data_IF_439449690598
#
_entry.id   IF_439449690598
#
_cell.length_a   1.000
_cell.length_b   1.000
_cell.length_c   1.000
_cell.angle_alpha   90.00
_cell.angle_beta   90.00
_cell.angle_gamma   90.00
#
_symmetry.space_group_name_H-M   'P 1'
#
loop_
_entity.id
_entity.type
_entity.pdbx_description
1 polymer ?
#
# COMPACT_ATOMS: atom_id res chain seq x y z
N UNK A 1 13.34 23.70 3.67
CA UNK A 1 12.52 22.43 3.89
C UNK A 1 11.33 22.35 3.42
N UNK A 2 10.12 21.38 2.86
CA UNK A 2 9.06 21.24 2.50
C UNK A 2 8.13 22.55 3.61
N UNK A 3 8.56 21.82 4.64
CA UNK A 3 7.27 22.67 5.69
C UNK A 3 7.50 24.27 5.44
N UNK A 4 8.74 25.13 5.30
CA UNK A 4 8.81 26.24 4.50
C UNK A 4 8.32 26.48 3.30
N UNK A 5 8.21 25.76 2.21
CA UNK A 5 7.43 25.47 0.87
C UNK A 5 6.31 25.60 1.62
N UNK A 6 5.65 25.23 2.67
CA UNK A 6 4.31 24.37 2.56
C UNK A 6 3.76 25.99 3.04
N UNK A 7 4.56 26.74 4.00
CA UNK A 7 4.47 27.96 4.49
C UNK A 7 4.74 29.07 4.13
N UNK A 8 5.32 29.10 2.40
CA UNK A 8 5.26 30.41 1.38
C UNK A 8 4.27 30.75 1.13
N UNK A 9 3.62 32.15 1.32
CA UNK A 9 2.41 32.68 1.07
C UNK A 9 2.58 32.81 -0.09
N UNK A 10 3.55 33.23 -1.26
CA UNK A 10 3.70 33.29 -2.40
C UNK A 10 3.63 32.48 -3.18
N UNK A 11 3.81 31.27 -2.87
CA UNK A 11 3.25 29.84 -3.70
C UNK A 11 1.87 29.57 -3.81
N UNK A 12 0.89 30.38 -2.55
CA UNK A 12 -0.41 29.23 -2.17
C UNK A 12 -1.34 30.65 -2.70
N UNK A 13 -0.82 32.19 -3.02
CA UNK A 13 -1.83 32.79 -3.21
C UNK A 13 -3.00 33.12 -4.22
N UNK A 14 -2.58 31.74 -4.75
CA UNK A 14 -3.38 31.19 -6.31
C UNK A 14 -4.32 30.34 -6.27
N UNK A 15 -4.19 29.60 -5.12
CA UNK A 15 -5.25 28.53 -4.51
C UNK A 15 -6.12 28.83 -3.25
N UNK A 16 -7.30 27.89 -3.92
CA UNK A 16 -8.75 28.09 -3.23
C UNK A 16 -8.81 26.62 -2.39
N UNK A 17 -9.45 26.58 -1.69
CA UNK A 17 -9.76 25.19 -0.96
C UNK A 17 -11.04 25.34 -0.66
N UNK A 18 -12.00 24.33 -1.02
CA UNK A 18 -13.35 24.12 -0.04
C UNK A 18 -13.44 22.64 0.56
N UNK A 19 -13.83 22.69 1.80
CA UNK A 19 -13.94 21.58 2.88
C UNK A 19 -14.94 21.06 2.36
N UNK A 20 -15.11 19.95 2.45
CA UNK A 20 -16.56 18.93 2.73
C UNK A 20 -17.55 19.35 3.58
N UNK A 21 -18.55 19.41 2.85
CA UNK A 21 -19.97 19.86 3.93
C UNK A 21 -19.73 21.79 4.42
N UNK A 22 -18.69 22.71 4.11
CA UNK A 22 -18.95 24.07 4.07
C UNK A 22 -19.43 24.41 2.29
N UNK A 23 -20.06 24.99 2.80
CA UNK A 23 -21.17 25.86 1.16
C UNK A 23 -20.25 26.33 0.55
N UNK A 24 -20.38 26.49 -0.76
CA UNK A 24 -19.09 26.92 -1.71
C UNK A 24 -18.96 28.48 -1.36
N UNK A 25 -19.57 29.11 -0.63
CA UNK A 25 -19.57 30.68 -0.40
C UNK A 25 -18.11 30.77 0.54
N UNK A 26 -17.90 30.05 1.28
CA UNK A 26 -16.93 29.30 2.38
C UNK A 26 -15.24 28.83 2.22
N UNK A 27 -14.56 29.59 0.97
CA UNK A 27 -13.00 29.29 0.77
C UNK A 27 -12.07 29.58 1.38
N UNK A 28 -11.18 28.78 1.41
CA UNK A 28 -10.49 29.36 2.45
C UNK A 28 -9.29 29.90 1.71
N UNK A 29 -8.42 30.27 2.09
CA UNK A 29 -6.78 30.28 1.23
C UNK A 29 -6.05 29.06 2.13
N UNK A 30 -5.59 28.43 1.20
CA UNK A 30 -4.52 27.68 1.51
C UNK A 30 -3.23 28.39 3.44
N UNK A 31 -3.05 29.17 2.83
CA UNK A 31 -2.14 29.94 4.15
C UNK A 31 -3.03 30.02 5.59
N UNK A 32 -4.36 30.49 5.45
CA UNK A 32 -4.88 30.48 6.36
C UNK A 32 -5.27 29.12 7.11
N UNK A 33 -5.29 28.13 6.55
CA UNK A 33 -5.62 26.31 7.02
C UNK A 33 -3.86 26.04 7.54
N UNK A 34 -3.16 26.42 6.47
CA UNK A 34 -1.57 26.23 7.28
C UNK A 34 -0.82 26.92 8.70
N UNK A 35 -1.58 28.05 8.80
CA UNK A 35 -1.23 29.13 9.83
C UNK A 35 -1.99 28.28 10.58
N UNK A 36 -3.32 27.55 10.96
CA UNK A 36 -4.07 27.38 12.04
C UNK A 36 -3.87 26.37 12.54
N UNK A 37 -3.30 25.05 11.31
CA UNK A 37 -2.99 23.67 11.11
C UNK A 37 -1.74 23.20 11.88
N UNK A 38 -2.01 22.00 12.33
CA UNK A 38 -0.32 21.74 13.10
C UNK A 38 -0.11 20.23 11.92
N UNK A 39 1.23 20.85 11.55
CA UNK A 39 1.51 19.85 9.86
C UNK A 39 2.36 18.73 11.18
N UNK A 40 2.21 17.83 10.56
CA UNK A 40 2.33 16.57 11.10
C UNK A 40 3.15 15.94 10.18
N UNK A 41 4.62 15.16 10.16
CA UNK A 41 5.05 14.49 8.82
C UNK A 41 5.20 13.28 9.53
N UNK A 42 4.34 12.28 8.79
CA UNK A 42 4.53 10.60 8.67
C UNK A 42 4.96 9.81 7.49
N UNK A 43 5.36 8.90 8.16
CA UNK A 43 5.47 7.55 6.67
C UNK A 43 4.21 7.35 6.34
N UNK A 44 3.79 7.39 4.91
CA UNK A 44 2.94 6.71 4.14
C UNK A 44 2.86 5.59 4.95
N UNK A 45 3.48 4.61 5.14
CA UNK A 45 3.01 3.25 5.48
C UNK A 45 2.96 3.03 6.97
N UNK A 46 3.72 4.28 7.62
CA UNK A 46 3.24 4.05 8.96
C UNK A 46 1.72 4.72 9.47
N UNK A 47 1.14 5.47 8.55
CA UNK A 47 -0.68 5.62 8.73
C UNK A 47 -1.08 4.51 8.06
N UNK A 48 -0.86 3.97 7.58
CA UNK A 48 -1.31 2.76 7.23
C UNK A 48 -1.69 1.74 8.07
N UNK A 49 -0.73 1.90 8.71
CA UNK A 49 -0.61 0.62 10.29
C UNK A 49 -1.60 1.14 10.77
N UNK A 50 -1.13 2.00 11.54
CA UNK A 50 -1.98 2.72 12.19
C UNK A 50 -3.64 2.74 11.68
N UNK A 51 -4.18 3.04 11.14
CA UNK A 51 -5.34 3.00 10.40
C UNK A 51 -5.89 1.40 10.52
N UNK A 52 -4.80 0.45 9.79
CA UNK A 52 -5.58 -1.15 9.70
C UNK A 52 -5.50 -1.56 11.30
N UNK A 53 -4.52 -1.23 11.75
CA UNK A 53 -4.65 -1.90 13.89
C UNK A 53 -5.58 -1.31 14.36
N UNK A 54 -6.14 -0.32 14.44
CA UNK A 54 -7.10 0.50 14.67
C UNK A 54 -8.54 0.07 14.00
N UNK A 55 -8.47 -0.50 12.82
CA UNK A 55 -9.95 -1.07 12.00
C UNK A 55 -9.92 -2.35 12.82
N UNK A 56 -9.40 -3.15 13.64
CA UNK A 56 -8.94 -4.36 14.10
C UNK A 56 -9.45 -4.17 15.51
N UNK A 57 -8.94 -3.18 15.99
CA UNK A 57 -9.64 -2.98 17.52
C UNK A 57 -10.59 -2.78 17.67
N UNK A 58 -11.62 -1.73 16.65
CA UNK A 58 -12.87 -1.38 16.19
C UNK A 58 -13.43 -2.42 15.91
N UNK A 59 -13.47 -3.42 15.16
CA UNK A 59 -14.54 -4.97 14.93
C UNK A 59 -13.94 -5.70 15.68
N UNK A 60 -12.86 -5.87 16.85
CA UNK A 60 -12.60 -6.68 17.95
C UNK A 60 -13.55 -6.27 19.23
N UNK A 61 -13.86 -4.70 19.28
CA UNK A 61 -14.56 -4.13 20.30
C UNK A 61 -15.89 -3.93 20.01
N UNK A 62 -16.21 -4.24 18.86
CA UNK A 62 -18.10 -3.74 18.76
C UNK A 62 -19.15 -4.58 19.29
N UNK A 63 -18.61 -5.69 19.83
CA UNK A 63 -19.76 -6.50 20.47
C UNK A 63 -19.51 -6.09 22.38
N UNK A 64 -19.00 -4.82 22.26
CA UNK A 64 -19.18 -4.59 24.03
C UNK A 64 -20.00 -3.36 24.25
N UNK A 65 -20.78 -3.53 25.33
CA UNK A 65 -21.81 -2.54 25.55
C UNK A 65 -21.25 -1.48 25.65
N UNK A 66 -19.72 -1.33 26.31
CA UNK A 66 -18.81 -0.02 26.65
C UNK A 66 -17.54 -0.63 26.79
N UNK A 67 -16.55 0.12 25.53
CA UNK A 67 -15.57 0.37 25.56
C UNK A 67 -14.77 1.37 26.15
N UNK A 68 -13.52 1.09 26.81
CA UNK A 68 -12.61 1.80 27.93
C UNK A 68 -11.56 1.65 26.66
N UNK A 69 -10.64 2.93 27.48
CA UNK A 69 -9.77 3.24 26.95
C UNK A 69 -8.02 2.54 27.37
N UNK A 70 -8.47 1.85 28.30
CA UNK A 70 -8.17 0.53 28.75
C UNK A 70 -8.14 -0.91 27.71
N UNK A 71 -9.46 -0.80 27.52
CA UNK A 71 -9.68 -1.63 26.30
C UNK A 71 -9.18 -1.88 25.30
N UNK A 72 -9.24 -0.64 24.62
CA UNK A 72 -8.52 0.09 23.65
C UNK A 72 -6.73 0.49 23.26
N UNK A 73 -6.35 0.14 24.64
CA UNK A 73 -4.64 0.46 24.99
C UNK A 73 -4.30 -1.60 24.98
N UNK A 74 -5.44 -2.08 25.35
CA UNK A 74 -4.64 -3.27 25.48
C UNK A 74 -4.70 -4.32 24.05
N UNK A 75 -6.09 -3.82 23.39
CA UNK A 75 -6.33 -4.31 22.21
C UNK A 75 -5.08 -3.56 20.88
N UNK A 76 -4.62 -2.54 20.90
CA UNK A 76 -3.53 -1.73 20.61
C UNK A 76 -2.11 -2.85 20.57
N UNK A 77 -1.73 -2.45 21.86
CA UNK A 77 -0.14 -3.52 22.46
C UNK A 77 -0.42 -4.88 21.99
N UNK A 78 -1.50 -5.55 21.64
CA UNK A 78 -1.90 -6.75 21.51
C UNK A 78 -1.71 -7.00 19.91
N UNK A 79 -1.93 -6.48 18.99
CA UNK A 79 -2.02 -6.52 17.76
C UNK A 79 -0.70 -5.59 17.10
N UNK A 80 0.29 -5.00 18.16
CA UNK A 80 1.81 -5.05 17.95
C UNK A 80 2.75 -5.70 18.44
N UNK A 81 3.93 -6.04 17.59
CA UNK A 81 4.31 -4.79 16.07
C UNK A 81 3.60 -5.34 15.32
N UNK A 82 3.75 -4.40 13.92
CA UNK A 82 3.31 -4.39 13.26
C UNK A 82 3.97 -4.05 11.53
N UNK A 83 3.97 -5.14 11.07
CA UNK A 83 4.89 -5.23 9.44
C UNK A 83 3.57 -4.76 8.23
N UNK A 84 4.27 -3.59 7.47
CA UNK A 84 3.48 -3.56 6.55
C UNK A 84 4.43 -3.38 5.32
N UNK A 85 3.60 -3.97 4.47
CA UNK A 85 4.14 -2.77 3.02
C UNK A 85 3.08 -2.31 2.07
N UNK A 86 3.77 -0.88 2.02
CA UNK A 86 2.72 0.31 0.86
C UNK A 86 3.05 0.43 -0.59
N UNK A 87 1.93 -0.68 -1.39
CA UNK A 87 2.27 -1.11 -2.61
C UNK A 87 1.91 0.15 -3.39
N UNK A 88 2.56 0.47 -3.65
CA UNK A 88 2.17 2.00 -5.04
C UNK A 88 2.85 1.82 -6.33
N UNK A 89 2.42 2.56 -7.44
CA UNK A 89 2.60 2.10 -8.74
C UNK A 89 3.84 2.49 -8.99
N UNK A 90 4.73 3.37 -7.81
CA UNK A 90 6.03 3.77 -8.61
C UNK A 90 7.16 3.22 -7.42
N UNK A 91 6.21 2.86 -6.03
CA UNK A 91 7.41 2.61 -4.85
C UNK A 91 6.66 1.44 -4.34
N UNK A 92 7.36 0.53 -3.63
CA UNK A 92 6.96 0.33 -2.77
C UNK A 92 7.52 0.78 -0.89
N UNK A 93 6.57 0.50 -0.28
CA UNK A 93 7.28 1.06 1.23
C UNK A 93 7.20 -0.38 1.90
N UNK A 94 8.38 0.04 3.11
CA UNK A 94 8.37 -1.01 3.97
C UNK A 94 7.93 -0.43 5.39
N UNK A 95 7.29 -0.52 6.20
CA UNK A 95 8.23 -0.60 7.68
C UNK A 95 6.82 -1.40 8.91
N UNK A 96 7.96 -1.39 10.07
CA UNK A 96 7.37 -1.95 10.96
C UNK A 96 7.23 -0.89 12.17
N UNK A 97 6.31 -0.96 12.79
CA UNK A 97 5.58 -0.41 14.12
C UNK A 97 5.99 -1.33 15.42
N UNK A 98 6.28 -0.87 16.21
CA UNK A 98 7.13 -1.29 17.71
C UNK A 98 6.59 -0.48 18.69
N UNK A 99 5.93 -0.56 19.55
CA UNK A 99 5.46 0.43 20.99
C UNK A 99 5.07 1.71 20.23
N UNK A 100 3.81 2.06 19.75
CA UNK A 100 3.88 3.25 18.70
C UNK A 100 4.94 4.27 18.61
N UNK A 101 6.25 3.76 18.48
CA UNK A 101 7.34 4.22 18.25
C UNK A 101 7.80 3.94 16.38
N UNK A 102 7.83 4.67 15.09
CA UNK A 102 8.55 4.70 13.89
C UNK A 102 9.59 4.09 14.72
N UNK A 103 10.01 2.59 14.23
CA UNK A 103 10.88 2.08 14.23
C UNK A 103 12.12 2.81 12.82
N UNK A 104 13.33 3.37 13.19
CA UNK A 104 14.03 3.85 12.02
C UNK A 104 14.21 2.70 10.44
N UNK A 105 13.73 1.96 10.48
CA UNK A 105 13.66 1.05 9.22
C UNK A 105 12.43 0.96 7.85
N UNK A 106 11.85 2.37 8.03
CA UNK A 106 11.14 2.67 6.84
C UNK A 106 12.11 2.69 5.68
N UNK A 107 11.70 1.92 4.50
CA UNK A 107 11.95 2.22 3.16
C UNK A 107 11.19 2.44 2.41
N UNK A 108 11.84 2.69 0.97
CA UNK A 108 10.77 2.98 -0.35
C UNK A 108 11.45 1.75 -1.02
N UNK A 109 11.27 1.46 -1.96
CA UNK A 109 11.57 0.31 -2.87
C UNK A 109 11.39 0.77 -4.10
N UNK A 110 12.00 1.02 -5.28
CA UNK A 110 11.34 1.20 -6.70
C UNK A 110 10.81 -0.39 -7.73
N UNK A 111 11.95 -1.49 -6.92
CA UNK A 111 11.97 -2.65 -8.29
C UNK A 111 10.76 -3.85 -7.57
N UNK A 112 9.96 -3.58 -7.27
CA UNK A 112 8.92 -4.16 -7.37
C UNK A 112 7.41 -3.36 -7.47
N UNK A 113 7.75 -2.17 -7.63
CA UNK A 113 6.42 -1.90 -7.80
C UNK A 113 5.85 -1.75 -9.26
N UNK A 114 4.74 -1.65 -9.53
CA UNK A 114 3.90 -1.50 -10.72
C UNK A 114 4.37 -0.77 -11.87
N UNK A 115 5.01 -0.11 -12.01
CA UNK A 115 5.94 0.79 -13.27
C UNK A 115 6.99 -0.68 -13.85
N UNK A 116 7.93 -1.25 -12.51
CA UNK A 116 8.81 -2.06 -12.91
C UNK A 116 7.92 -3.39 -13.48
N UNK A 117 6.99 -3.73 -12.85
CA UNK A 117 6.27 -5.04 -13.73
C UNK A 117 5.69 -4.92 -14.87
N UNK A 118 4.96 -3.66 -15.12
CA UNK A 118 5.13 -3.10 -16.65
C UNK A 118 6.12 -3.04 -17.79
N UNK A 119 7.45 -2.41 -17.32
CA UNK A 119 8.35 -2.52 -17.90
C UNK A 119 9.29 -3.81 -17.98
N UNK A 120 8.97 -5.30 -17.35
CA UNK A 120 9.58 -6.46 -17.47
C UNK A 120 8.34 -7.18 -17.96
N UNK A 121 7.07 -6.91 -18.11
CA UNK A 121 6.25 -7.63 -19.17
C UNK A 121 6.54 -6.59 -20.83
N UNK A 122 6.34 -5.41 -20.77
CA UNK A 122 7.35 -5.12 -21.77
C UNK A 122 8.00 -5.85 -23.02
N UNK A 123 9.56 -5.86 -22.22
CA UNK A 123 10.58 -6.32 -22.27
C UNK A 123 10.34 -7.94 -22.56
N UNK A 124 9.65 -8.87 -21.40
CA UNK A 124 9.36 -10.35 -22.13
C UNK A 124 8.22 -10.34 -23.40
N UNK A 125 7.38 -9.81 -23.55
CA UNK A 125 6.76 -9.77 -24.98
C UNK A 125 7.44 -9.23 -26.44
N UNK A 126 8.49 -8.56 -25.70
CA UNK A 126 9.74 -7.94 -27.10
C UNK A 126 10.37 -9.22 -27.47
N UNK A 127 10.92 -9.82 -26.01
CA UNK A 127 11.75 -10.60 -26.12
C UNK A 127 11.23 -12.07 -26.95
N UNK A 128 10.14 -12.35 -26.67
CA UNK A 128 9.73 -13.33 -27.56
C UNK A 128 8.68 -13.13 -28.82
N UNK A 129 8.43 -11.90 -29.26
CA UNK A 129 7.40 -11.65 -30.10
C UNK A 129 8.22 -10.70 -31.00
N UNK A 130 9.26 -10.01 -30.74
CA UNK A 130 9.85 -8.96 -31.40
C UNK A 130 8.82 -7.71 -31.57
N UNK A 131 8.08 -7.53 -30.71
CA UNK A 131 6.92 -6.55 -30.83
C UNK A 131 7.14 -5.68 -29.27
N UNK A 132 6.84 -4.15 -29.56
CA UNK A 132 6.98 -3.38 -28.88
C UNK A 132 5.68 -2.66 -28.39
N UNK A 133 5.63 -2.85 -26.87
CA UNK A 133 4.41 -2.52 -26.56
C UNK A 133 5.24 -0.80 -25.59
N UNK A 134 4.15 -0.22 -25.74
CA UNK A 134 5.25 1.26 -24.48
C UNK A 134 4.44 0.51 -23.03
N UNK A 135 5.71 0.88 -22.03
CA UNK A 135 4.95 0.12 -20.73
C UNK A 135 3.82 0.65 -19.91
N UNK A 136 3.79 2.28 -20.22
CA UNK A 136 2.50 2.46 -19.95
C UNK A 136 1.06 1.98 -20.05
N UNK A 137 1.12 1.33 -21.29
CA UNK A 137 -0.02 0.80 -21.91
C UNK A 137 -0.68 -0.71 -21.73
N UNK A 138 0.36 -1.22 -20.89
CA UNK A 138 0.71 -2.65 -20.01
C UNK A 138 -0.42 -2.55 -19.20
N UNK A 139 -0.73 -1.90 -18.39
CA UNK A 139 -1.58 -2.25 -17.62
C UNK A 139 -2.78 -2.30 -17.61
N UNK A 140 -3.38 -1.25 -18.95
CA UNK A 140 -4.49 -0.81 -18.91
C UNK A 140 -5.32 -1.97 -20.36
N UNK A 141 -4.20 -2.38 -21.55
CA UNK A 141 -4.63 -3.53 -22.28
C UNK A 141 -4.26 -4.82 -21.47
N UNK A 142 -3.55 -5.41 -20.11
CA UNK A 142 -3.95 -6.58 -19.17
C UNK A 142 -5.46 -6.22 -18.82
N UNK A 143 -5.60 -5.01 -18.26
CA UNK A 143 -7.20 -4.98 -17.85
C UNK A 143 -8.19 -5.10 -18.66
N UNK A 144 -8.25 -4.31 -19.78
CA UNK A 144 -8.99 -4.64 -20.71
C UNK A 144 -9.24 -6.43 -21.32
N UNK A 145 -8.23 -7.74 -21.10
CA UNK A 145 -7.02 -8.49 -21.90
C UNK A 145 -7.68 -8.33 -23.49
N UNK A 146 -6.66 -7.25 -23.77
CA UNK A 146 -6.36 -6.74 -25.23
C UNK A 146 -5.84 -7.89 -25.49
N UNK A 147 -5.77 -8.46 -26.60
CA UNK A 147 -5.50 -8.86 -28.02
C UNK A 147 -4.43 -7.94 -29.08
N UNK A 148 -4.15 -8.36 -29.20
CA UNK A 148 -3.29 -7.52 -30.34
C UNK A 148 -2.93 -8.50 -31.54
N UNK A 149 -3.11 -8.30 -32.50
CA UNK A 149 -3.28 -8.85 -33.82
C UNK A 149 -2.31 -7.91 -35.23
N UNK A 150 -0.98 -8.46 -35.35
CA UNK A 150 -0.49 -6.81 -35.63
C UNK A 150 1.20 -7.71 -36.71
N UNK A 151 1.53 -7.12 -37.19
CA UNK A 151 2.99 -7.81 -37.88
C UNK A 151 4.21 -6.87 -36.84
N UNK A 152 5.66 -8.00 -36.17
CA UNK A 152 6.30 -7.67 -35.75
C UNK A 152 7.71 -6.87 -36.58
N UNK A 153 8.76 -6.15 -35.94
CA UNK A 153 9.60 -5.78 -36.32
C UNK A 153 10.09 -6.55 -37.85
N UNK A 154 10.32 -7.86 -37.86
CA UNK A 154 10.75 -8.42 -38.86
C UNK A 154 9.60 -8.69 -39.98
N UNK A 155 8.59 -7.89 -39.64
CA UNK A 155 7.15 -8.49 -40.70
C UNK A 155 6.69 -9.72 -40.65
N UNK A 156 6.86 -10.47 -39.48
CA UNK A 156 6.15 -11.45 -39.38
C UNK A 156 4.55 -11.21 -38.60
N UNK A 157 3.77 -11.80 -38.74
CA UNK A 157 1.94 -11.83 -37.98
C UNK A 157 2.49 -12.27 -36.72
N UNK A 158 2.21 -11.62 -35.64
CA UNK A 158 2.28 -11.83 -34.40
C UNK A 158 0.57 -11.43 -33.69
N UNK A 159 0.11 -12.86 -32.26
CA UNK A 159 -0.66 -12.71 -31.75
C UNK A 159 -0.53 -12.55 -30.22
N UNK A 160 -0.64 -11.19 -29.79
CA UNK A 160 -0.28 -11.36 -28.29
C UNK A 160 -1.47 -10.99 -27.38
N UNK A 161 -1.39 -11.92 -26.34
CA UNK A 161 -2.48 -11.53 -25.14
C UNK A 161 -1.87 -11.07 -23.89
N UNK A 162 -1.70 -10.31 -23.73
CA UNK A 162 -1.00 -9.39 -22.81
C UNK A 162 -1.15 -9.47 -21.18
N UNK A 163 -2.52 -10.10 -20.62
CA UNK A 163 -3.11 -10.51 -19.42
C UNK A 163 -1.87 -11.53 -18.30
N UNK A 164 -2.19 -12.75 -19.05
CA UNK A 164 -1.77 -13.31 -19.13
C UNK A 164 0.32 -13.18 -18.77
N UNK A 165 0.81 -12.72 -19.60
CA UNK A 165 2.23 -11.99 -19.19
C UNK A 165 2.09 -11.36 -17.91
N UNK A 166 1.35 -10.47 -18.41
CA UNK A 166 1.39 -9.73 -16.73
C UNK A 166 0.87 -9.90 -15.58
N UNK A 167 0.38 -10.88 -15.34
CA UNK A 167 -0.18 -11.73 -13.75
C UNK A 167 1.17 -12.64 -13.75
N UNK A 168 2.16 -13.01 -14.67
CA UNK A 168 3.32 -13.74 -14.17
C UNK A 168 4.20 -12.99 -14.08
N UNK A 169 4.12 -11.72 -14.48
CA UNK A 169 5.16 -10.83 -13.99
C UNK A 169 4.64 -10.83 -12.80
N UNK A 170 3.63 -9.68 -12.43
CA UNK A 170 3.07 -9.62 -11.35
C UNK A 170 3.19 -11.05 -9.78
N UNK A 171 2.84 -12.34 -10.69
CA UNK A 171 3.43 -13.29 -9.16
C UNK A 171 4.49 -13.41 -9.00
N UNK A 172 5.39 -13.16 -10.22
CA UNK A 172 7.55 -13.11 -10.13
C UNK A 172 7.69 -11.93 -9.28
N UNK A 173 7.24 -11.02 -9.27
CA UNK A 173 7.53 -9.40 -8.87
C UNK A 173 7.26 -9.65 -6.95
N UNK A 174 5.94 -10.60 -6.73
CA UNK A 174 5.38 -10.99 -4.80
C UNK A 174 6.01 -11.64 -4.71
N UNK A 175 6.68 -12.98 -5.04
CA UNK A 175 7.58 -13.57 -4.48
C UNK A 175 8.79 -12.91 -4.63
N UNK A 176 9.63 -12.43 -5.94
CA UNK A 176 10.87 -11.78 -5.51
C UNK A 176 10.44 -10.33 -3.77
N UNK A 177 9.61 -9.73 -3.79
CA UNK A 177 9.28 -9.40 -2.70
C UNK A 177 9.38 -9.67 -1.67
N UNK A 178 8.82 -10.84 -1.49
CA UNK A 178 8.57 -11.75 -0.08
C UNK A 178 9.89 -11.87 0.09
N UNK A 179 11.01 -12.82 -0.72
CA UNK A 179 12.41 -12.98 -0.81
C UNK A 179 12.77 -12.30 -0.21
N UNK A 180 13.37 -10.70 -0.56
CA UNK A 180 13.74 -9.29 -0.11
C UNK A 180 13.10 -9.25 1.25
N UNK A 181 12.13 -9.06 1.85
CA UNK A 181 11.63 -8.81 3.05
C UNK A 181 12.10 -9.91 3.96
N UNK A 182 12.04 -10.93 3.43
CA UNK A 182 12.62 -12.14 3.89
C UNK A 182 14.06 -12.13 4.16
N UNK A 183 15.16 -11.69 3.38
CA UNK A 183 16.36 -11.45 3.43
C UNK A 183 16.93 -10.31 4.31
N UNK A 184 16.09 -9.13 4.04
CA UNK A 184 16.71 -8.17 5.10
C UNK A 184 15.65 -7.46 6.01
N UNK A 185 14.34 -7.99 6.89
CA UNK A 185 13.73 -8.09 7.83
C UNK A 185 12.90 -9.79 8.23
N UNK A 186 13.77 -10.57 8.08
CA UNK A 186 13.03 -11.64 9.23
C UNK A 186 12.94 -12.05 10.09
N UNK A 187 13.56 -11.35 10.73
CA UNK A 187 13.39 -11.20 12.41
C UNK A 187 11.87 -10.02 12.81
N UNK A 188 12.45 -9.16 12.12
CA UNK A 188 11.18 -7.96 12.00
C UNK A 188 9.63 -8.11 11.43
N UNK A 189 9.80 -9.23 10.55
CA UNK A 189 8.57 -9.79 9.80
C UNK A 189 8.03 -10.66 10.63
N UNK A 190 9.08 -11.90 10.78
CA UNK A 190 8.38 -13.63 11.89
C UNK A 190 7.56 -12.97 12.96
N UNK A 191 8.22 -11.96 13.87
CA UNK A 191 8.12 -11.66 15.03
C UNK A 191 6.85 -10.40 15.28
N UNK A 192 6.23 -10.12 14.27
CA UNK A 192 4.87 -8.98 13.93
C UNK A 192 3.87 -9.98 13.69
N UNK A 193 2.75 -9.52 14.91
CA UNK A 193 1.78 -10.05 15.32
C UNK A 193 0.46 -9.61 13.84
N UNK A 194 0.96 -8.57 13.71
CA UNK A 194 -0.11 -7.53 12.39
C UNK A 194 0.69 -7.55 11.03
N UNK A 195 0.23 -8.47 9.96
CA UNK A 195 1.01 -8.09 8.88
C UNK A 195 -0.22 -7.34 7.36
N UNK A 196 0.02 -6.08 7.30
CA UNK A 196 -0.64 -5.31 6.13
C UNK A 196 -0.17 -4.79 4.86
N UNK A 197 -1.09 -5.18 4.26
CA UNK A 197 -0.55 -5.00 2.61
C UNK A 197 -1.65 -3.31 2.10
N UNK A 198 -0.96 -2.65 2.07
CA UNK A 198 -2.07 -1.31 1.78
C UNK A 198 -1.47 -0.35 0.50
N UNK A 199 -2.17 0.48 -0.39
CA UNK A 199 -1.76 1.26 -1.28
C UNK A 199 -2.11 0.96 -2.75
N UNK A 200 -2.48 1.34 -3.57
CA UNK A 200 -2.50 1.66 -4.82
C UNK A 200 -3.12 0.12 -5.72
N UNK A 201 -1.65 -0.67 -5.24
CA UNK A 201 -1.51 -1.87 -5.67
C UNK A 201 -1.69 -2.82 -4.91
N UNK A 202 -1.75 -2.71 -3.67
CA UNK A 202 -2.48 -3.36 -2.84
C UNK A 202 -3.70 -4.73 -2.96
N UNK A 203 -4.43 -4.64 -3.81
CA UNK A 203 -5.47 -5.70 -4.13
C UNK A 203 -4.67 -6.36 -5.30
N UNK A 204 -3.67 -6.42 -5.74
CA UNK A 204 -2.32 -7.10 -6.87
C UNK A 204 -1.51 -8.07 -5.93
N UNK A 205 -1.63 -7.55 -4.48
CA UNK A 205 -0.38 -7.97 -4.02
C UNK A 205 -0.54 -9.25 -2.70
N UNK A 206 -1.80 -8.33 -2.55
CA UNK A 206 -2.66 -9.04 -0.54
C UNK A 206 -2.72 -9.89 -0.54
N UNK A 207 -2.97 -11.00 -1.06
CA UNK A 207 -3.48 -12.40 -1.23
C UNK A 207 -2.25 -13.46 -1.18
N UNK A 208 -1.20 -12.85 -2.55
CA UNK A 208 -0.31 -13.78 -2.15
C UNK A 208 0.89 -13.70 -1.27
N UNK A 209 0.87 -12.38 -1.18
CA UNK A 209 2.30 -12.03 -0.15
C UNK A 209 1.87 -12.31 1.22
N UNK A 210 0.39 -12.11 1.76
CA UNK A 210 0.31 -12.45 2.59
C UNK A 210 0.35 -13.82 3.08
N UNK A 211 -0.37 -14.37 2.02
CA UNK A 211 -0.19 -16.31 2.22
C UNK A 211 1.48 -16.51 2.53
N UNK A 212 2.29 -16.25 1.49
CA UNK A 212 4.07 -16.09 1.93
C UNK A 212 4.49 -15.92 3.06
N UNK A 213 3.86 -14.81 3.80
CA UNK A 213 4.16 -14.19 5.12
C UNK A 213 3.53 -15.37 6.21
N UNK A 214 2.25 -16.04 5.83
CA UNK A 214 2.36 -17.13 6.57
C UNK A 214 2.21 -18.27 7.00
N UNK A 215 3.18 -18.62 5.60
CA UNK A 215 3.36 -19.91 5.50
C UNK A 215 4.60 -19.83 6.34
N UNK A 216 5.69 -18.27 5.86
CA UNK A 216 6.68 -18.75 6.50
C UNK A 216 7.08 -18.32 8.11
N UNK A 217 6.01 -17.81 8.94
CA UNK A 217 5.43 -18.18 10.26
C UNK A 217 5.14 -19.51 10.79
N UNK A 218 4.41 -19.94 9.97
CA UNK A 218 4.07 -21.41 10.06
C UNK A 218 5.09 -22.80 9.89
N UNK A 219 6.64 -22.23 9.18
CA UNK A 219 7.53 -23.31 8.92
C UNK A 219 8.41 -23.11 10.39
N UNK A 220 8.44 -21.35 10.58
CA UNK A 220 9.29 -21.14 11.58
C UNK A 220 8.89 -21.68 13.07
N UNK A 221 7.53 -21.29 13.42
CA UNK A 221 6.37 -20.97 14.38
C UNK A 221 5.64 -21.99 15.15
N UNK A 222 5.04 -23.23 13.63
CA UNK A 222 4.16 -23.79 13.79
C UNK A 222 3.22 -23.21 13.24
N UNK A 223 1.63 -23.97 13.09
CA UNK A 223 0.36 -23.54 12.53
C UNK A 223 -0.40 -22.73 13.28
N UNK A 224 -0.32 -23.49 14.97
CA UNK A 224 -1.18 -22.34 16.19
C UNK A 224 -0.69 -21.30 16.24
N UNK A 225 0.73 -20.53 16.05
CA UNK A 225 1.29 -19.25 16.12
C UNK A 225 1.13 -18.56 15.41
N UNK A 226 1.01 -18.85 13.23
CA UNK A 226 0.54 -18.33 12.55
C UNK A 226 -0.54 -17.91 12.21
N UNK A 227 -1.53 -18.81 12.83
CA UNK A 227 -2.97 -18.62 12.91
C UNK A 227 -3.96 -17.55 14.19
N UNK A 228 -3.00 -17.20 14.95
CA UNK A 228 -3.02 -16.58 15.79
C UNK A 228 -2.61 -15.04 15.34
N UNK A 229 -1.94 -14.83 14.56
CA UNK A 229 -1.76 -13.25 13.82
C UNK A 229 -2.88 -12.69 12.81
N UNK A 230 -2.59 -11.37 12.26
CA UNK A 230 -3.66 -10.94 11.94
C UNK A 230 -2.59 -10.93 10.29
N UNK A 231 -3.74 -11.26 9.43
CA UNK A 231 -3.37 -11.10 7.91
C UNK A 231 -3.83 -9.99 7.38
N UNK A 232 -3.61 -8.71 6.86
CA UNK A 232 -4.43 -7.66 6.97
C UNK A 232 -4.83 -7.30 5.39
N UNK A 233 -5.42 -6.91 4.52
CA UNK A 233 -5.36 -6.11 3.49
C UNK A 233 -6.17 -5.20 3.86
N UNK A 234 -5.37 -4.23 3.40
CA UNK A 234 -6.22 -2.77 4.12
C UNK A 234 -7.01 -1.81 3.75
N UNK A 235 -7.84 -1.84 4.46
CA UNK A 235 -9.51 -1.88 3.95
C UNK A 235 -10.15 0.13 4.11
N UNK A 236 -9.12 0.56 4.84
CA UNK A 236 -9.48 1.98 5.07
C UNK A 236 -10.79 1.91 6.22
N UNK A 237 -10.95 2.96 6.37
CA UNK A 237 -12.23 3.48 7.47
C UNK A 237 -12.97 3.68 7.27
N UNK A 238 -13.53 3.54 5.72
CA UNK A 238 -14.70 4.37 5.01
C UNK A 238 -15.33 2.99 4.62
N UNK A 239 -15.31 1.92 4.97
CA UNK A 239 -15.97 0.94 4.98
C UNK A 239 -16.22 -0.16 3.62
N UNK A 240 -17.05 -0.49 2.94
CA UNK A 240 -17.12 -1.69 1.45
C UNK A 240 -16.54 -0.65 0.28
N UNK A 241 -15.65 0.14 0.31
CA UNK A 241 -15.32 0.91 -0.81
C UNK A 241 -14.21 -0.20 -1.68
N UNK A 242 -14.93 -0.30 -2.77
CA UNK A 242 -13.99 -0.96 -3.98
C UNK A 242 -12.56 -0.24 -3.88
N UNK A 243 -11.52 -0.73 -3.61
CA UNK A 243 -10.01 -0.22 -3.22
C UNK A 243 -9.81 0.88 -2.29
N UNK A 244 -10.65 0.09 -0.86
CA UNK A 244 -10.14 0.86 -0.23
C UNK A 244 -8.79 0.89 0.72
N UNK A 245 -7.87 0.13 0.28
CA UNK A 245 -6.24 0.06 0.39
C UNK A 245 -5.80 1.45 0.24
N UNK A 246 -6.11 1.96 -1.01
CA UNK A 246 -6.03 3.24 -1.55
C UNK A 246 -5.99 4.68 -0.89
N UNK A 247 -7.05 4.39 0.43
CA UNK A 247 -7.65 5.43 1.29
C UNK A 247 -6.84 4.95 2.53
N UNK A 248 -6.49 4.22 3.13
CA UNK A 248 -5.95 3.57 4.43
C UNK A 248 -4.68 4.86 4.77
N UNK A 249 -4.00 5.23 3.71
CA UNK A 249 -2.76 6.22 4.31
C UNK A 249 -3.67 7.47 4.81
N UNK A 250 -4.78 8.19 3.60
CA UNK A 250 -5.18 9.31 3.89
C UNK A 250 -5.85 9.17 5.50
N UNK A 251 -6.52 8.31 5.73
CA UNK A 251 -7.08 7.76 6.88
C UNK A 251 -6.30 7.71 8.56
N UNK A 252 -5.76 7.05 7.96
CA UNK A 252 -4.09 7.00 8.45
C UNK A 252 -3.75 8.02 9.28
N UNK A 253 -3.47 9.11 8.43
CA UNK A 253 -3.21 10.18 8.42
C UNK A 253 -4.37 11.19 9.36
N UNK A 254 -4.78 11.38 9.14
CA UNK A 254 -6.39 11.77 9.92
C UNK A 254 -6.39 11.47 11.54
N UNK A 255 -5.88 10.33 11.40
CA UNK A 255 -6.13 9.69 13.13
C UNK A 255 -4.94 9.78 13.86
N UNK A 256 -3.65 10.39 13.18
CA UNK A 256 -2.50 10.17 13.94
C UNK A 256 -2.27 12.27 14.14
N UNK A 257 -3.20 13.06 13.83
CA UNK A 257 -3.58 14.47 13.92
C UNK A 257 -4.76 14.70 14.87
#
# INVERSE_FOLDING_TARGET
>A
SIINCIRNKDFHKNYMFSIDGIKDEEMYELPEIIERAEILFESQTYASITCEVLNIIDEKLAGKKQVTDEDRNREFSSNLPAFAWDCGGKTIGIAREEDATINSKSESNTDYAITNICMNTSNSIYKQYKYRIPQEKIEAYATEERIINDFNEEGEPVIIKIAPEYKKQIQATIKELFEYSMKEYKREMLTSNTFIVSGGAGELYADKLLKYVREAVAENFGEEVADKKNYCKAKGKYGDVENGSIYSIATGGLLLA
#
